data_IF_751317876573
#
_entry.id   IF_751317876573
#
_cell.length_a   1.000
_cell.length_b   1.000
_cell.length_c   1.000
_cell.angle_alpha   90.00
_cell.angle_beta   90.00
_cell.angle_gamma   90.00
#
_symmetry.space_group_name_H-M   'P 1'
#
loop_
_entity.id
_entity.type
_entity.pdbx_description
1 polymer ?
#
# COMPACT_ATOMS: atom_id res chain seq x y z
N UNK A 1 -27.18 2.94 -2.40
CA UNK A 1 -25.85 2.76 -1.60
C UNK A 1 -26.47 2.84 0.16
N UNK A 2 -25.45 1.57 0.34
CA UNK A 2 -26.00 1.32 2.46
C UNK A 2 -24.13 2.46 2.97
N UNK A 3 -24.55 3.11 3.64
CA UNK A 3 -23.36 3.74 4.69
C UNK A 3 -21.83 2.82 4.13
N UNK A 4 -22.34 2.03 4.89
CA UNK A 4 -21.16 0.81 5.06
C UNK A 4 -20.39 0.43 3.79
N UNK A 5 -21.15 0.66 2.68
CA UNK A 5 -20.97 0.31 1.16
C UNK A 5 -19.97 1.64 0.81
N UNK A 6 -20.85 2.98 1.08
CA UNK A 6 -20.03 4.06 0.35
C UNK A 6 -18.94 4.55 1.26
N UNK A 7 -18.94 3.72 2.67
CA UNK A 7 -17.60 3.72 3.29
C UNK A 7 -16.43 3.15 2.98
N UNK A 8 -16.78 1.62 2.19
CA UNK A 8 -15.81 0.71 1.97
C UNK A 8 -15.58 1.21 0.56
N UNK A 9 -15.92 1.78 -0.70
CA UNK A 9 -15.43 2.54 -2.15
C UNK A 9 -14.66 3.61 -1.42
N UNK A 10 -14.91 4.20 -0.77
CA UNK A 10 -13.99 5.38 -0.03
C UNK A 10 -12.41 5.08 0.56
N UNK A 11 -12.72 3.95 1.49
CA UNK A 11 -11.17 3.65 1.60
C UNK A 11 -10.71 2.67 0.27
N UNK A 12 -11.42 2.29 -0.28
CA UNK A 12 -10.78 1.54 -1.79
C UNK A 12 -10.61 3.00 -2.33
N UNK A 13 -10.91 4.01 -2.73
CA UNK A 13 -10.07 5.09 -3.27
C UNK A 13 -8.67 6.13 -2.69
N UNK A 14 -8.97 6.02 -1.49
CA UNK A 14 -8.08 6.23 -0.61
C UNK A 14 -6.76 5.39 -0.44
N UNK A 15 -7.24 3.84 -0.64
CA UNK A 15 -6.27 2.59 -0.60
C UNK A 15 -4.79 3.12 -2.27
N UNK A 16 -6.22 3.39 -3.27
CA UNK A 16 -5.84 3.45 -4.66
C UNK A 16 -4.72 4.76 -4.37
N UNK A 17 -5.18 6.02 -3.84
CA UNK A 17 -4.33 7.15 -4.01
C UNK A 17 -2.62 7.10 -2.97
N UNK A 18 -3.09 6.27 -1.81
CA UNK A 18 -1.94 5.86 -1.34
C UNK A 18 -0.79 5.08 -1.96
N UNK A 19 -1.74 3.96 -2.44
CA UNK A 19 -0.34 3.26 -3.14
C UNK A 19 0.14 4.08 -4.27
N UNK A 20 -0.20 5.02 -5.54
CA UNK A 20 0.16 5.78 -6.53
C UNK A 20 1.05 6.77 -5.67
N UNK A 21 0.51 7.34 -4.53
CA UNK A 21 1.49 8.57 -4.17
C UNK A 21 3.07 8.28 -3.38
N UNK A 22 2.77 6.44 -2.76
CA UNK A 22 4.04 5.90 -2.57
C UNK A 22 4.56 5.76 -3.67
N UNK A 23 3.57 5.42 -5.26
CA UNK A 23 5.20 4.92 -5.79
C UNK A 23 5.53 6.26 -6.59
N UNK A 24 5.29 6.94 -7.01
CA UNK A 24 6.23 8.43 -6.79
C UNK A 24 6.57 8.57 -5.35
N UNK A 25 6.73 8.59 -4.40
CA UNK A 25 7.63 8.88 -3.26
C UNK A 25 9.12 7.94 -3.48
N UNK A 26 8.55 6.04 -3.88
CA UNK A 26 9.85 5.52 -4.12
C UNK A 26 10.56 5.37 -5.28
N UNK A 27 10.01 6.11 -6.33
CA UNK A 27 10.75 6.99 -7.57
C UNK A 27 11.70 7.41 -7.32
N UNK A 28 10.98 8.78 -6.43
CA UNK A 28 11.98 9.79 -6.10
C UNK A 28 13.11 9.50 -5.09
N UNK A 29 12.91 8.86 -4.15
CA UNK A 29 14.04 7.97 -3.18
C UNK A 29 14.66 7.32 -3.95
N UNK A 30 14.75 7.10 -5.00
CA UNK A 30 15.62 5.71 -5.32
C UNK A 30 16.47 7.10 -6.79
N UNK A 31 15.97 7.63 -7.24
CA UNK A 31 16.18 8.90 -8.14
C UNK A 31 17.96 9.89 -7.24
N UNK A 32 16.94 9.77 -6.25
CA UNK A 32 18.33 10.62 -5.33
C UNK A 32 18.96 9.76 -4.34
N UNK A 33 19.23 8.38 -4.00
CA UNK A 33 20.42 7.34 -3.61
C UNK A 33 21.39 6.84 -4.58
N UNK A 34 22.64 7.41 -4.41
CA UNK A 34 23.47 6.81 -4.83
C UNK A 34 23.71 5.67 -4.90
N UNK A 35 23.58 4.86 -3.76
CA UNK A 35 24.04 3.33 -3.70
C UNK A 35 22.61 2.87 -5.08
N UNK A 36 23.23 1.73 -5.68
CA UNK A 36 22.31 1.26 -7.05
C UNK A 36 21.69 0.03 -6.05
N UNK A 37 22.13 -0.91 -5.01
CA UNK A 37 21.34 -1.72 -4.55
C UNK A 37 19.94 -0.88 -3.95
N UNK A 38 20.38 0.02 -2.98
CA UNK A 38 19.32 0.42 -2.22
C UNK A 38 18.22 1.37 -3.62
N UNK A 39 18.81 1.92 -4.02
CA UNK A 39 17.80 2.31 -5.48
C UNK A 39 17.06 1.50 -6.40
N UNK A 40 17.56 0.62 -6.56
CA UNK A 40 17.24 -1.00 -7.20
C UNK A 40 16.00 -1.11 -6.39
N UNK A 41 15.80 -1.54 -4.88
CA UNK A 41 15.02 -1.77 -4.25
C UNK A 41 13.94 -0.66 -4.18
N UNK A 42 13.94 0.83 -4.15
CA UNK A 42 12.90 1.39 -4.02
C UNK A 42 12.76 1.69 -5.32
N UNK A 43 12.94 1.10 -6.53
CA UNK A 43 12.62 1.43 -7.36
C UNK A 43 11.31 0.16 -7.80
N UNK A 44 11.82 -0.82 -7.19
CA UNK A 44 11.20 -2.24 -7.00
C UNK A 44 9.76 -2.10 -6.14
N UNK A 45 10.01 -1.50 -5.27
CA UNK A 45 8.82 -1.07 -4.53
C UNK A 45 7.91 -0.12 -5.02
N UNK A 46 8.12 0.70 -5.76
CA UNK A 46 7.77 1.69 -6.44
C UNK A 46 6.97 1.34 -7.54
N UNK A 47 7.62 0.35 -8.32
CA UNK A 47 6.56 -0.31 -9.45
C UNK A 47 5.68 -1.23 -8.98
N UNK A 48 5.87 -1.62 -7.96
CA UNK A 48 4.97 -2.90 -7.39
C UNK A 48 3.63 -1.77 -6.76
N UNK A 49 4.24 -0.66 -6.30
CA UNK A 49 2.79 0.41 -5.51
C UNK A 49 2.23 0.31 -6.77
N UNK A 50 2.69 1.25 -7.63
CA UNK A 50 2.16 1.78 -9.14
C UNK A 50 1.14 0.51 -9.58
N UNK A 51 1.56 -0.41 -9.22
CA UNK A 51 0.44 -1.89 -10.25
C UNK A 51 -0.40 -2.15 -9.41
N UNK A 52 -0.44 -1.63 -7.93
CA UNK A 52 -1.32 -1.95 -6.79
C UNK A 52 -2.53 -1.40 -7.07
N UNK A 53 -2.35 0.22 -7.25
CA UNK A 53 -2.86 1.10 -8.01
C UNK A 53 -3.78 0.79 -9.14
N UNK A 54 -3.00 0.43 -10.14
CA UNK A 54 -3.39 -0.01 -11.00
C UNK A 54 -5.17 -1.65 -11.04
N UNK A 55 -4.57 -2.84 -9.56
CA UNK A 55 -5.03 -3.33 -9.43
C UNK A 55 -6.37 -2.91 -8.76
N UNK A 56 -5.98 -1.92 -7.99
CA UNK A 56 -7.52 -1.55 -6.95
C UNK A 56 -8.34 -0.91 -8.13
N UNK A 57 -8.18 -0.53 -8.97
CA UNK A 57 -8.97 0.39 -9.88
C UNK A 57 -9.55 -0.77 -10.86
N UNK A 58 -9.08 -2.07 -10.98
CA UNK A 58 -9.54 -2.83 -11.55
C UNK A 58 -10.93 -3.65 -11.08
N UNK A 59 -10.20 -4.05 -9.20
CA UNK A 59 -10.92 -4.80 -8.28
C UNK A 59 -12.23 -3.76 -7.73
N UNK A 60 -12.40 -2.69 -7.87
CA UNK A 60 -13.60 -1.50 -7.57
C UNK A 60 -14.68 -2.09 -8.23
N UNK A 61 -14.98 -2.18 -9.36
CA UNK A 61 -16.34 -2.54 -10.10
C UNK A 61 -16.15 -4.09 -9.75
N UNK A 62 -15.38 -5.26 -9.51
CA UNK A 62 -15.67 -6.46 -8.86
C UNK A 62 -16.49 -6.50 -7.65
N UNK A 63 -15.77 -5.19 -6.84
CA UNK A 63 -16.48 -5.27 -5.53
C UNK A 63 -17.96 -4.65 -5.67
N UNK A 64 -18.16 -3.79 -6.50
CA UNK A 64 -19.50 -3.43 -7.08
C UNK A 64 -20.45 -4.68 -7.29
N UNK A 65 -19.74 -5.76 -7.95
CA UNK A 65 -20.78 -6.83 -8.73
C UNK A 65 -20.91 -7.35 -7.91
N UNK A 66 -19.94 -8.16 -6.95
CA UNK A 66 -19.80 -8.57 -5.78
C UNK A 66 -19.54 -8.14 -4.50
N UNK A 67 -20.73 -7.31 -3.71
CA UNK A 67 -20.06 -7.03 -2.20
C UNK A 67 -19.76 -7.91 -1.48
N UNK A 68 -18.93 -7.20 -0.40
CA UNK A 68 -18.82 -8.39 1.08
C UNK A 68 -19.83 -8.71 1.55
N UNK A 69 -20.10 -9.79 2.38
CA UNK A 69 -21.15 -9.98 2.99
C UNK A 69 -21.23 -9.36 4.42
N UNK A 70 -20.51 -9.09 4.90
CA UNK A 70 -20.18 -8.77 6.50
C UNK A 70 -19.01 -7.54 6.45
N UNK A 71 -19.51 -6.56 5.46
CA UNK A 71 -18.73 -4.97 6.06
C UNK A 71 -19.67 -4.32 7.30
N UNK A 72 -19.61 -4.84 8.59
CA UNK A 72 -20.35 -4.54 9.87
C UNK A 72 -19.77 -4.01 10.48
N UNK A 73 -18.40 -3.45 10.39
CA UNK A 73 -17.94 -2.51 11.24
C UNK A 73 -17.09 -1.13 10.51
N UNK A 74 -18.31 -0.36 10.19
CA UNK A 74 -18.18 0.87 9.61
C UNK A 74 -17.06 1.66 10.87
N UNK A 75 -16.78 1.75 11.88
CA UNK A 75 -16.19 2.45 12.92
C UNK A 75 -14.86 1.75 12.28
N UNK A 76 -14.70 0.48 12.03
CA UNK A 76 -12.99 0.12 11.80
C UNK A 76 -13.13 0.87 10.32
N UNK A 77 -13.33 0.61 9.56
CA UNK A 77 -13.13 1.13 8.33
C UNK A 77 -13.17 2.74 8.20
N UNK A 78 -13.88 3.46 9.14
CA UNK A 78 -13.47 4.83 9.23
C UNK A 78 -11.94 5.27 9.87
N UNK A 79 -11.89 4.23 11.21
CA UNK A 79 -10.41 4.11 11.28
C UNK A 79 -9.61 4.27 11.04
N UNK A 80 -9.53 3.00 9.51
CA UNK A 80 -8.73 2.81 8.46
C UNK A 80 -8.55 3.55 7.55
N UNK A 81 -9.63 4.65 7.52
CA UNK A 81 -9.54 5.78 6.60
C UNK A 81 -8.75 7.06 6.89
N UNK A 82 -8.78 7.58 8.53
CA UNK A 82 -8.65 8.13 9.22
C UNK A 82 -6.84 8.10 9.24
N UNK A 83 -6.36 6.58 9.33
CA UNK A 83 -5.38 6.39 9.33
C UNK A 83 -4.03 6.80 8.03
N UNK A 84 -5.23 6.00 6.93
CA UNK A 84 -4.49 6.35 5.47
C UNK A 84 -4.42 7.43 5.15
N UNK A 85 -5.69 8.54 5.73
CA UNK A 85 -5.66 10.16 5.33
C UNK A 85 -4.12 10.54 6.42
N UNK A 86 -3.76 10.29 7.17
CA UNK A 86 -2.71 10.39 7.88
C UNK A 86 -1.16 10.59 7.33
N UNK A 87 -1.42 8.93 7.10
CA UNK A 87 -0.69 8.61 6.06
C UNK A 87 0.04 9.25 4.94
N UNK A 88 -0.96 9.99 4.08
CA UNK A 88 -0.83 10.34 2.89
C UNK A 88 -0.29 11.47 3.07
N UNK A 89 -1.02 12.54 4.07
CA UNK A 89 0.40 13.61 4.55
C UNK A 89 1.01 13.37 4.56
N UNK A 90 1.93 12.31 5.20
CA UNK A 90 3.30 12.30 5.39
C UNK A 90 3.99 11.87 4.50
N UNK A 91 3.63 11.17 3.11
CA UNK A 91 3.92 10.98 2.00
C UNK A 91 4.19 12.76 1.52
N UNK A 92 3.14 12.93 1.53
CA UNK A 92 3.09 14.17 0.46
C UNK A 92 4.53 15.15 1.08
N UNK A 93 4.65 15.22 2.71
CA UNK A 93 5.80 15.96 3.67
C UNK A 93 7.00 15.57 2.91
N UNK A 94 6.84 14.07 3.14
CA UNK A 94 8.62 13.70 2.62
C UNK A 94 8.59 13.55 1.22
N UNK A 95 8.16 13.61 0.17
CA UNK A 95 8.30 13.81 -0.77
C UNK A 95 8.67 15.82 -1.45
N UNK A 96 8.23 16.13 -0.78
CA UNK A 96 8.09 17.41 -0.93
C UNK A 96 9.74 17.91 -0.45
N UNK A 97 9.80 17.27 0.95
CA UNK A 97 11.17 17.21 1.11
C UNK A 97 12.21 16.58 0.14
N UNK A 98 11.98 15.49 -0.07
CA UNK A 98 13.11 14.95 -1.02
C UNK A 98 13.32 15.81 -2.18
N UNK A 99 12.53 16.21 -2.53
CA UNK A 99 12.28 16.82 -3.88
C UNK A 99 13.34 18.47 -3.84
N UNK A 100 13.03 18.92 -2.59
CA UNK A 100 13.70 19.84 -2.19
C UNK A 100 15.39 19.41 -1.80
N UNK A 101 15.70 18.73 -1.92
CA UNK A 101 17.14 18.26 -1.58
C UNK A 101 17.49 17.51 -2.71
N UNK A 102 17.20 16.96 -3.22
CA UNK A 102 17.55 16.28 -5.04
C UNK A 102 18.17 17.24 -5.94
N UNK A 103 17.73 18.32 -5.61
CA UNK A 103 17.88 19.72 -6.62
C UNK A 103 19.64 20.04 -5.82
N UNK A 104 20.10 20.06 -4.30
CA UNK A 104 21.04 19.88 -3.53
C UNK A 104 22.14 19.44 -3.73
N UNK A 105 21.63 18.47 -3.33
CA UNK A 105 22.74 16.69 -4.36
C UNK A 105 22.80 15.55 -3.29
N UNK A 106 22.77 14.78 -3.66
CA UNK A 106 22.09 12.88 -3.32
C UNK A 106 22.63 12.93 -2.27
N UNK A 107 23.80 12.72 -1.70
CA UNK A 107 24.34 12.81 -0.16
C UNK A 107 23.17 12.92 1.17
N UNK A 108 22.69 13.77 1.38
CA UNK A 108 21.32 14.35 1.86
C UNK A 108 20.07 13.34 1.41
N UNK A 109 20.03 12.75 0.61
CA UNK A 109 18.65 11.63 0.85
C UNK A 109 19.27 10.31 1.08
N UNK A 110 20.49 10.19 0.92
CA UNK A 110 20.65 8.42 1.91
C UNK A 110 20.30 9.16 3.52
N UNK A 111 21.20 10.36 4.05
CA UNK A 111 20.60 10.67 5.38
C UNK A 111 19.40 10.50 5.87
N UNK A 112 18.46 11.59 4.62
CA UNK A 112 17.05 11.28 5.00
C UNK A 112 16.64 10.06 5.52
N UNK A 113 16.74 8.85 4.18
CA UNK A 113 16.14 7.59 4.29
C UNK A 113 16.56 6.97 5.66
N UNK A 114 17.60 7.20 5.89
CA UNK A 114 18.18 6.49 7.65
C UNK A 114 17.19 7.32 8.44
N UNK A 115 16.52 8.28 8.90
CA UNK A 115 15.64 8.82 9.38
C UNK A 115 14.32 8.34 9.08
N UNK A 116 14.31 8.18 7.88
CA UNK A 116 12.27 7.82 7.91
C UNK A 116 12.07 6.59 7.12
N UNK A 117 13.02 5.36 7.19
CA UNK A 117 13.01 4.05 7.17
C UNK A 117 11.73 3.28 7.68
N UNK A 118 11.74 3.94 9.07
CA UNK A 118 10.53 3.27 9.92
C UNK A 118 9.59 3.80 9.98
N UNK A 119 9.09 5.01 9.04
CA UNK A 119 8.13 5.31 8.92
C UNK A 119 7.53 5.26 7.54
N UNK A 120 8.51 4.66 6.57
CA UNK A 120 8.01 3.58 5.14
C UNK A 120 7.49 2.07 5.57
N UNK A 121 8.47 1.74 6.61
CA UNK A 121 8.04 0.50 6.84
C UNK A 121 6.92 0.76 7.80
N UNK A 122 5.91 1.76 8.33
CA UNK A 122 5.36 1.87 8.91
C UNK A 122 3.63 1.69 7.62
N UNK A 123 4.49 2.70 7.13
CA UNK A 123 3.21 2.68 5.51
C UNK A 123 3.09 1.28 5.39
N UNK A 124 3.63 0.47 4.70
CA UNK A 124 3.81 -0.96 4.27
C UNK A 124 3.01 -1.64 5.07
N UNK A 125 3.56 -1.48 6.43
CA UNK A 125 2.68 -1.86 7.32
C UNK A 125 1.04 -1.70 7.50
N UNK A 126 0.75 -0.80 7.14
CA UNK A 126 -0.89 -0.30 7.41
C UNK A 126 -1.79 -0.70 6.00
N UNK A 127 -0.96 -0.21 4.73
CA UNK A 127 -1.43 -1.40 3.57
C UNK A 127 -2.06 -2.33 3.93
N UNK A 128 -0.42 -3.73 4.43
CA UNK A 128 -1.20 -4.92 4.76
C UNK A 128 -2.58 -4.85 5.72
N UNK A 129 -2.41 -4.26 6.61
CA UNK A 129 -4.01 -4.79 7.58
C UNK A 129 -5.05 -4.19 6.95
N UNK A 130 -4.91 -3.11 5.98
CA UNK A 130 -6.13 -3.13 4.87
C UNK A 130 -6.44 -4.26 3.66
N UNK A 131 -5.57 -4.18 3.71
CA UNK A 131 -5.33 -5.83 2.29
C UNK A 131 -6.03 -6.94 3.05
N UNK A 132 -5.14 -7.23 4.47
CA UNK A 132 -5.58 -8.20 5.54
C UNK A 132 -7.36 -8.22 5.31
N UNK A 133 -7.80 -7.12 5.48
CA UNK A 133 -9.28 -6.53 6.14
C UNK A 133 -10.20 -6.81 5.51
N UNK A 134 -9.91 -6.62 3.98
CA UNK A 134 -10.59 -7.11 2.80
C UNK A 134 -10.98 -8.69 2.12
N UNK A 135 -9.58 -9.04 2.30
CA UNK A 135 -9.35 -10.46 2.40
C UNK A 135 -10.40 -11.03 3.27
N UNK A 136 -10.46 -10.56 4.61
CA UNK A 136 -11.42 -11.87 5.29
C UNK A 136 -12.48 -11.32 5.63
N UNK A 137 -13.17 -10.36 4.59
CA UNK A 137 -14.31 -10.16 3.88
C UNK A 137 -14.66 -10.80 2.95
N UNK A 138 -14.17 -11.23 2.11
CA UNK A 138 -14.07 -12.08 1.25
C UNK A 138 -14.62 -13.65 1.14
N UNK A 139 -13.29 -14.20 1.69
CA UNK A 139 -12.80 -15.72 2.11
C UNK A 139 -14.45 -16.53 2.60
N UNK A 140 -15.54 -15.98 3.53
CA UNK A 140 -16.76 -16.51 3.17
C UNK A 140 -17.32 -16.72 2.01
N UNK A 141 -17.48 -15.96 0.95
CA UNK A 141 -18.32 -15.85 -0.23
C UNK A 141 -17.86 -17.07 -1.12
N UNK A 142 -16.16 -17.02 -1.19
CA UNK A 142 -15.57 -18.12 -1.75
C UNK A 142 -15.95 -19.66 -2.17
N UNK A 143 -16.48 -19.94 -0.79
CA UNK A 143 -17.06 -21.25 -0.77
C UNK A 143 -18.58 -21.23 -0.85
N UNK A 144 -19.40 -20.42 -1.02
CA UNK A 144 -20.94 -20.52 -1.32
C UNK A 144 -21.02 -21.08 -2.36
N UNK A 145 -21.76 -22.13 -2.43
CA UNK A 145 -22.52 -23.27 -3.41
C UNK A 145 -23.32 -22.58 -4.46
N UNK A 146 -24.04 -21.97 -3.86
CA UNK A 146 -25.18 -21.58 -4.79
C UNK A 146 -25.29 -20.31 -5.41
N UNK A 147 -24.41 -19.72 -5.66
CA UNK A 147 -23.78 -18.65 -7.00
C UNK A 147 -22.32 -19.18 -7.55
N UNK A 148 -21.90 -19.45 -8.81
CA UNK A 148 -21.56 -19.39 -9.49
C UNK A 148 -20.67 -17.96 -9.59
N UNK A 149 -21.61 -17.76 -10.13
CA UNK A 149 -20.98 -16.09 -10.96
C UNK A 149 -20.72 -15.42 -9.42
N UNK A 150 -21.16 -15.40 -8.54
CA UNK A 150 -20.63 -14.74 -7.09
C UNK A 150 -18.75 -15.26 -6.80
N UNK A 151 -19.30 -16.69 -6.86
CA UNK A 151 -18.29 -17.20 -6.64
C UNK A 151 -17.09 -17.16 -7.32
N UNK A 152 -16.85 -17.16 -8.27
CA UNK A 152 -16.13 -16.82 -9.15
C UNK A 152 -15.56 -15.45 -8.94
N UNK A 153 -16.54 -14.29 -9.07
CA UNK A 153 -15.41 -13.11 -8.96
C UNK A 153 -14.55 -12.87 -7.81
N UNK A 154 -15.69 -13.04 -6.32
CA UNK A 154 -15.01 -13.32 -5.22
C UNK A 154 -13.88 -14.11 -5.00
N UNK A 155 -13.33 -15.31 -5.94
CA UNK A 155 -12.29 -15.65 -5.91
C UNK A 155 -11.12 -15.27 -6.64
N UNK A 156 -11.64 -14.20 -7.80
CA UNK A 156 -10.68 -13.02 -8.50
C UNK A 156 -10.16 -12.45 -7.64
N UNK A 157 -10.94 -11.38 -6.80
CA UNK A 157 -10.89 -10.41 -5.80
C UNK A 157 -9.97 -10.90 -4.83
N UNK A 158 -10.21 -12.40 -3.97
CA UNK A 158 -9.44 -12.55 -3.18
C UNK A 158 -8.00 -12.83 -4.17
N UNK A 159 -7.74 -13.25 -4.92
CA UNK A 159 -6.64 -13.60 -6.18
C UNK A 159 -5.74 -12.56 -6.04
N UNK A 160 -6.57 -11.70 -6.48
CA UNK A 160 -5.68 -9.82 -6.71
C UNK A 160 -5.40 -8.99 -5.24
N UNK A 161 -6.23 -9.52 -4.51
CA UNK A 161 -5.89 -8.86 -3.34
C UNK A 161 -4.80 -9.25 -2.26
N UNK A 162 -4.99 -10.83 -2.52
CA UNK A 162 -3.46 -11.40 -1.74
C UNK A 162 -2.17 -11.21 -2.57
N UNK A 163 -2.46 -10.98 -4.07
CA UNK A 163 -0.93 -10.60 -4.46
C UNK A 163 -0.61 -9.47 -4.10
N UNK A 164 -1.37 -8.38 -4.07
CA UNK A 164 -1.15 -7.07 -3.39
C UNK A 164 -0.70 -7.61 -1.98
N UNK A 165 -1.72 -7.90 -1.08
CA UNK A 165 -0.97 -7.91 0.53
C UNK A 165 0.48 -8.96 0.62
N UNK A 166 0.88 -9.63 -0.43
CA UNK A 166 2.13 -10.80 -0.28
C UNK A 166 3.25 -9.65 -0.80
N UNK A 167 2.98 -8.96 -1.59
CA UNK A 167 4.03 -8.15 -2.29
C UNK A 167 4.43 -6.77 -1.45
N UNK A 168 3.44 -6.37 0.22
CA UNK A 168 3.20 -5.08 0.73
C UNK A 168 4.35 -6.13 1.90
N UNK A 169 4.03 -7.33 2.24
CA UNK A 169 4.99 -7.77 3.13
C UNK A 169 6.47 -8.18 2.29
N UNK A 170 6.67 -8.34 1.30
CA UNK A 170 7.97 -8.26 0.95
C UNK A 170 8.56 -7.43 0.96
N UNK A 171 8.09 -5.70 0.42
CA UNK A 171 8.51 -4.50 0.59
C UNK A 171 8.70 -4.34 1.79
N UNK A 172 8.07 -4.67 3.22
CA UNK A 172 8.66 -4.28 4.35
C UNK A 172 10.09 -5.36 4.77
N UNK A 173 10.08 -6.47 4.17
CA UNK A 173 11.01 -7.34 4.12
C UNK A 173 12.50 -6.48 3.67
N UNK A 174 12.18 -5.67 2.21
CA UNK A 174 12.85 -5.44 1.54
C UNK A 174 13.67 -3.67 2.44
N UNK A 175 12.36 -3.27 2.72
CA UNK A 175 12.86 -1.78 3.65
C UNK A 175 13.99 -2.36 4.87
N UNK A 176 13.67 -3.65 5.27
CA UNK A 176 14.46 -4.05 6.49
C UNK A 176 16.37 -3.70 5.73
N UNK A 177 16.26 -4.64 4.40
CA UNK A 177 17.82 -5.09 3.83
C UNK A 177 18.50 -3.86 3.92
N UNK A 178 17.41 -2.60 3.32
CA UNK A 178 17.93 -1.25 3.19
C UNK A 178 17.96 -0.74 4.29
N UNK A 179 17.65 -1.11 5.51
CA UNK A 179 18.33 -0.10 6.85
C UNK A 179 19.64 -1.70 7.16
N UNK A 180 19.69 -2.40 6.79
CA UNK A 180 21.28 -3.40 7.25
C UNK A 180 22.42 -2.36 6.33
N UNK A 181 21.73 -2.25 4.91
CA UNK A 181 22.60 -1.79 4.31
C UNK A 181 23.22 -0.20 4.97
N UNK A 182 22.20 0.26 5.54
CA UNK A 182 22.24 1.75 5.63
C UNK A 182 23.27 1.99 7.36
N UNK A 183 23.81 0.61 7.35
CA UNK A 183 24.32 0.84 8.88
C UNK A 183 23.53 0.60 10.04
N UNK A 184 22.28 0.18 10.76
CA UNK A 184 21.91 0.34 11.52
C UNK A 184 21.65 -1.00 12.17
N UNK A 185 22.06 -1.83 11.35
CA UNK A 185 22.28 -3.16 12.02
C UNK A 185 23.72 -3.64 12.81
N UNK A 186 23.78 -2.42 13.39
CA UNK A 186 25.09 -2.79 14.61
C UNK A 186 24.70 -1.76 15.58
N UNK A 187 24.23 -2.07 16.51
CA UNK A 187 23.89 -1.09 17.51
C UNK A 187 24.03 -1.97 18.86
#
# INVERSE_FOLDING_TARGET
MGENEITLFRTLDLMKRLERDLAVLYSVIAEGVHDAIISSIMRKIGIESATHSYILALIEPLIRECPPRRITDTEYLISIQNNIEEVLNHVHEIMDFVNSRVKVGGEEVGAFLVEKLNELEGFESNATKVYSFLLRSYLPITSTRVDTKRRATSKLIVKLLKGIADDEKEHGELLMVVNELLGRGKG
#
